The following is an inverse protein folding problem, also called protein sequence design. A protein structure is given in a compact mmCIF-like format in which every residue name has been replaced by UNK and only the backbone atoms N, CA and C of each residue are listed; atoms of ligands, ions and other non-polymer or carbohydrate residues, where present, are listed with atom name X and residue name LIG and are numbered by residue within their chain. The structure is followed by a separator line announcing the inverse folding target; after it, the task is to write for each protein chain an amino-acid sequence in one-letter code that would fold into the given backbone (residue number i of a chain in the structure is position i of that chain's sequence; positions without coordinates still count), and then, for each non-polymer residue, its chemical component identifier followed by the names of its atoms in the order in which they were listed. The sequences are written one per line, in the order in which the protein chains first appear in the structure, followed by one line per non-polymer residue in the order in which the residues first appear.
data_IF_989310656302
#
_entry.id   IF_989310656302
#
_cell.length_a   1.000
_cell.length_b   1.000
_cell.length_c   1.000
_cell.angle_alpha   90.00
_cell.angle_beta   90.00
_cell.angle_gamma   90.00
#
_symmetry.space_group_name_H-M   'P 1'
#
loop_
_entity.id
_entity.type
_entity.pdbx_description
1 polymer ?
#
# COMPACT_ATOMS: atom_id res chain seq x y z
N UNK A 1 -63.07 -55.66 7.31
CA UNK A 1 -62.10 -55.52 6.72
C UNK A 1 -62.07 -53.57 7.46
N UNK A 2 -61.03 -53.66 8.24
CA UNK A 2 -60.86 -52.15 8.76
C UNK A 2 -59.37 -51.77 8.13
N UNK A 3 -59.32 -50.95 7.25
CA UNK A 3 -58.26 -50.07 6.70
C UNK A 3 -57.76 -49.19 8.16
N UNK A 4 -56.52 -49.13 8.34
CA UNK A 4 -55.85 -48.36 9.21
C UNK A 4 -55.05 -47.37 8.64
N UNK A 5 -55.46 -46.33 8.55
CA UNK A 5 -55.02 -45.22 8.10
C UNK A 5 -53.57 -44.51 9.02
N UNK A 6 -52.28 -44.85 8.72
CA UNK A 6 -51.22 -43.86 9.32
C UNK A 6 -51.36 -42.77 8.67
N UNK A 7 -51.12 -41.84 9.44
CA UNK A 7 -50.64 -40.53 9.16
C UNK A 7 -48.98 -40.27 9.63
N UNK A 8 -47.92 -40.45 8.58
CA UNK A 8 -47.15 -39.28 9.11
C UNK A 8 -46.57 -38.46 9.23
N UNK A 9 -47.16 -37.82 10.23
CA UNK A 9 -46.45 -36.16 10.44
C UNK A 9 -44.72 -36.06 9.94
N UNK A 10 -44.43 -35.07 9.23
CA UNK A 10 -43.23 -35.07 8.70
C UNK A 10 -43.10 -33.68 9.28
N UNK A 11 -42.29 -34.01 10.82
CA UNK A 11 -41.38 -32.58 11.52
C UNK A 11 -40.14 -32.00 10.36
N UNK A 12 -40.88 -30.59 9.56
CA UNK A 12 -39.48 -29.82 8.88
C UNK A 12 -39.18 -29.39 10.78
N UNK A 13 -38.03 -29.57 10.89
CA UNK A 13 -37.10 -28.79 11.96
C UNK A 13 -36.52 -28.15 10.79
N UNK A 14 -37.32 -26.49 11.41
CA UNK A 14 -36.72 -25.16 11.13
C UNK A 14 -35.46 -25.06 11.72
N UNK A 15 -34.23 -25.32 11.04
CA UNK A 15 -32.94 -24.46 11.74
C UNK A 15 -33.06 -23.01 11.79
N UNK A 16 -32.93 -22.47 13.33
CA UNK A 16 -33.17 -21.53 13.39
C UNK A 16 -31.75 -20.88 12.87
N UNK A 17 -31.95 -19.32 11.75
CA UNK A 17 -30.86 -19.14 11.61
C UNK A 17 -29.67 -18.48 12.52
N UNK A 18 -28.56 -18.60 11.61
CA UNK A 18 -27.04 -18.66 12.91
C UNK A 18 -27.40 -17.28 12.85
N UNK A 19 -27.00 -16.59 13.76
CA UNK A 19 -27.33 -15.39 14.10
C UNK A 19 -25.94 -15.13 13.43
N UNK A 20 -25.83 -14.31 12.29
CA UNK A 20 -24.51 -13.45 12.28
C UNK A 20 -23.87 -12.75 13.05
N UNK A 21 -22.88 -13.56 13.77
CA UNK A 21 -22.02 -12.92 15.00
C UNK A 21 -21.83 -11.38 14.40
N UNK A 22 -22.13 -10.09 15.01
CA UNK A 22 -22.34 -8.92 14.72
C UNK A 22 -20.52 -8.69 14.26
N UNK A 23 -19.99 -8.52 12.78
CA UNK A 23 -18.55 -8.43 12.80
C UNK A 23 -17.95 -7.29 13.33
N UNK A 24 -17.08 -8.15 13.95
CA UNK A 24 -16.19 -6.62 14.68
C UNK A 24 -16.01 -5.83 14.20
N UNK A 25 -15.26 -4.64 14.97
CA UNK A 25 -14.83 -3.40 13.86
C UNK A 25 -14.15 -3.53 12.92
N UNK A 26 -14.31 -3.29 11.79
CA UNK A 26 -13.36 -3.55 10.77
C UNK A 26 -11.81 -2.45 10.56
N UNK A 27 -10.68 -3.45 9.66
CA UNK A 27 -9.22 -2.44 9.96
C UNK A 27 -8.76 -2.16 8.74
N UNK A 28 -8.29 -1.33 8.46
CA UNK A 28 -7.84 -1.10 7.21
C UNK A 28 -6.12 -1.00 7.09
N UNK A 29 -5.25 -1.30 6.64
CA UNK A 29 -3.75 -1.01 6.54
C UNK A 29 -3.72 -0.32 4.95
N UNK A 30 -3.16 0.32 4.55
CA UNK A 30 -2.55 0.58 3.28
C UNK A 30 -1.51 1.11 3.68
N UNK A 31 -0.49 0.48 2.40
CA UNK A 31 0.88 0.42 2.29
C UNK A 31 0.72 1.31 1.15
N UNK A 32 1.71 2.22 0.67
CA UNK A 32 2.28 2.76 -0.64
C UNK A 32 4.05 2.44 -0.76
N UNK A 33 4.46 1.93 -1.87
CA UNK A 33 5.41 1.91 -2.37
C UNK A 33 6.17 2.74 -3.53
N UNK A 34 6.79 3.65 -3.20
CA UNK A 34 7.17 5.38 -4.07
C UNK A 34 8.13 4.57 -5.32
N UNK A 35 7.21 5.25 -5.83
CA UNK A 35 7.53 5.14 -7.49
C UNK A 35 8.05 3.71 -8.04
N UNK A 36 7.25 2.72 -7.52
CA UNK A 36 7.01 1.23 -7.63
C UNK A 36 6.54 1.16 -9.06
N UNK A 37 7.16 0.72 -10.28
CA UNK A 37 6.81 0.83 -11.54
C UNK A 37 5.95 -0.83 -11.42
N UNK A 38 4.31 -0.63 -12.30
CA UNK A 38 4.00 -1.71 -12.58
C UNK A 38 4.57 -2.88 -13.70
N UNK A 39 5.37 -2.58 -14.25
CA UNK A 39 6.08 -3.30 -14.74
C UNK A 39 7.06 -4.69 -14.23
N UNK A 40 8.04 -4.13 -13.10
CA UNK A 40 8.63 -4.78 -12.34
C UNK A 40 7.11 -5.68 -11.18
N UNK A 41 6.20 -5.26 -10.93
CA UNK A 41 5.22 -5.39 -10.80
C UNK A 41 4.47 -6.95 -11.43
N UNK A 42 4.03 -6.57 -12.53
CA UNK A 42 3.75 -7.68 -13.57
C UNK A 42 4.36 -8.65 -14.22
N UNK A 43 5.65 -7.85 -14.36
CA UNK A 43 7.05 -8.79 -15.76
C UNK A 43 8.02 -9.25 -15.11
N UNK A 44 8.01 -8.78 -13.42
CA UNK A 44 9.26 -9.04 -12.74
C UNK A 44 10.55 -8.40 -13.41
N UNK A 45 11.19 -8.42 -12.83
CA UNK A 45 12.73 -7.77 -13.50
C UNK A 45 12.85 -8.14 -14.91
N UNK A 46 13.31 -6.40 -15.57
CA UNK A 46 13.49 -6.23 -16.91
C UNK A 46 15.21 -6.58 -17.33
N UNK A 47 14.96 -7.61 -18.36
CA UNK A 47 16.61 -7.95 -18.55
C UNK A 47 17.40 -7.10 -19.14
N UNK A 48 16.71 -5.86 -19.66
CA UNK A 48 17.08 -4.86 -20.82
C UNK A 48 18.06 -3.71 -19.50
N UNK A 49 17.39 -3.99 -18.34
CA UNK A 49 17.94 -3.21 -17.21
C UNK A 49 18.85 -3.86 -16.32
N UNK A 50 19.04 -5.08 -16.62
CA UNK A 50 20.52 -5.99 -15.98
C UNK A 50 21.77 -5.74 -16.31
N UNK A 51 22.50 -4.18 -16.40
CA UNK A 51 23.67 -3.66 -16.67
C UNK A 51 23.90 -3.27 -16.24
N UNK A 52 25.11 -2.46 -16.94
CA UNK A 52 25.86 -1.44 -16.10
C UNK A 52 25.38 0.09 -16.78
N UNK A 53 25.12 -0.19 -18.41
CA UNK A 53 24.62 1.51 -19.04
C UNK A 53 23.40 1.58 -18.54
N UNK A 54 22.03 0.85 -18.55
CA UNK A 54 20.98 1.17 -17.82
C UNK A 54 20.70 1.04 -16.64
N UNK A 55 21.16 -0.27 -15.89
CA UNK A 55 20.86 -0.62 -14.46
C UNK A 55 21.89 -0.21 -13.43
N UNK A 56 23.12 0.36 -13.97
CA UNK A 56 23.98 0.86 -13.11
C UNK A 56 25.10 -0.82 -12.45
N UNK A 57 24.51 -1.78 -12.98
CA UNK A 57 25.33 -3.53 -12.31
C UNK A 57 26.42 -3.32 -12.77
N UNK A 58 27.44 -2.88 -11.45
CA UNK A 58 28.78 -4.04 -12.10
C UNK A 58 28.96 -5.40 -12.56
N UNK A 59 29.77 -5.41 -13.55
CA UNK A 59 29.58 -6.88 -14.42
C UNK A 59 29.82 -8.07 -13.54
N UNK A 60 30.64 -7.74 -12.19
CA UNK A 60 31.06 -8.93 -11.20
C UNK A 60 29.80 -9.45 -10.81
N UNK A 61 28.94 -8.71 -10.62
CA UNK A 61 27.78 -9.17 -9.89
C UNK A 61 26.14 -9.65 -10.65
N UNK A 62 26.64 -9.51 -12.03
CA UNK A 62 25.56 -9.52 -12.88
C UNK A 62 24.91 -10.96 -12.96
N UNK A 63 25.98 -11.70 -12.68
CA UNK A 63 25.17 -13.22 -12.97
C UNK A 63 23.81 -13.40 -11.33
N UNK A 64 24.68 -13.19 -10.41
CA UNK A 64 24.30 -12.87 -8.89
C UNK A 64 22.90 -12.21 -8.95
N UNK A 65 22.51 -11.18 -9.98
CA UNK A 65 21.61 -10.50 -9.75
C UNK A 65 20.51 -11.22 -10.97
N UNK A 66 21.00 -11.82 -11.78
CA UNK A 66 19.97 -12.35 -12.41
C UNK A 66 19.30 -14.06 -12.02
N UNK A 67 20.01 -15.05 -11.49
CA UNK A 67 19.96 -15.95 -10.62
C UNK A 67 18.75 -15.33 -9.64
N UNK A 68 18.99 -14.22 -8.70
CA UNK A 68 17.78 -13.63 -7.54
C UNK A 68 16.51 -13.58 -8.39
N UNK A 69 16.50 -13.11 -9.69
CA UNK A 69 15.27 -12.32 -10.00
C UNK A 69 14.80 -12.82 -11.64
N UNK A 70 15.37 -13.62 -11.85
CA UNK A 70 15.40 -14.53 -12.86
C UNK A 70 14.12 -15.58 -12.89
N UNK A 71 13.69 -16.00 -14.50
CA UNK A 71 13.08 -17.05 -14.09
C UNK A 71 12.77 -17.15 -15.90
N UNK A 72 12.22 -17.72 -16.80
CA UNK A 72 11.61 -18.38 -17.72
C UNK A 72 9.87 -17.53 -17.73
N UNK A 73 9.80 -16.39 -18.55
CA UNK A 73 8.74 -15.41 -18.54
C UNK A 73 8.60 -14.67 -17.30
N UNK A 74 7.53 -13.77 -17.50
CA UNK A 74 7.01 -12.69 -16.82
C UNK A 74 5.97 -13.35 -15.18
N UNK A 75 5.58 -14.45 -15.36
CA UNK A 75 5.00 -14.83 -14.16
C UNK A 75 5.64 -15.70 -13.19
N UNK A 76 6.78 -16.11 -13.69
CA UNK A 76 8.05 -16.75 -12.94
C UNK A 76 8.68 -15.50 -12.53
N UNK A 77 9.38 -14.73 -13.20
CA UNK A 77 10.25 -13.77 -12.96
C UNK A 77 9.28 -12.56 -11.46
N UNK A 78 7.77 -11.92 -11.90
CA UNK A 78 7.19 -11.36 -10.64
C UNK A 78 6.65 -12.10 -9.63
N UNK A 79 6.43 -14.13 -9.53
CA UNK A 79 6.18 -14.30 -8.63
C UNK A 79 7.85 -14.52 -7.40
N UNK A 80 8.75 -14.70 -8.22
CA UNK A 80 9.90 -14.87 -7.71
C UNK A 80 10.13 -13.23 -7.22
N UNK A 81 10.19 -12.23 -7.55
CA UNK A 81 10.25 -10.88 -7.11
C UNK A 81 9.39 -10.46 -5.74
N UNK A 82 8.35 -10.87 -6.05
CA UNK A 82 6.82 -10.23 -5.28
C UNK A 82 6.22 -11.64 -5.17
N UNK A 83 6.71 -12.63 -4.08
CA UNK A 83 6.37 -14.13 -3.79
C UNK A 83 4.90 -13.96 -3.05
N UNK A 84 4.96 -12.48 -1.64
CA UNK A 84 3.64 -12.50 -1.06
C UNK A 84 2.59 -11.98 -1.87
N UNK A 85 2.91 -10.92 -2.97
CA UNK A 85 1.72 -10.27 -3.15
C UNK A 85 1.56 -11.03 -4.55
N UNK A 86 2.13 -12.16 -5.07
CA UNK A 86 1.58 -13.31 -6.04
C UNK A 86 0.67 -14.16 -5.61
N UNK A 87 1.85 -14.93 -4.59
CA UNK A 87 1.37 -16.16 -3.92
C UNK A 87 0.25 -15.96 -2.86
N UNK A 88 -0.14 -14.84 -2.00
CA UNK A 88 -0.99 -14.72 -1.29
C UNK A 88 -2.08 -13.52 -1.61
N UNK A 89 -1.95 -12.32 -1.71
CA UNK A 89 -2.65 -11.27 -2.22
C UNK A 89 -3.18 -11.75 -3.39
N UNK A 90 -2.48 -11.90 -4.43
CA UNK A 90 -3.37 -12.19 -5.78
C UNK A 90 -4.69 -13.27 -5.63
N UNK A 91 -4.40 -14.45 -4.81
CA UNK A 91 -5.05 -15.87 -4.41
C UNK A 91 -6.22 -15.19 -3.39
N UNK A 92 -5.80 -14.75 -2.46
CA UNK A 92 -7.43 -14.51 -1.69
C UNK A 92 -8.07 -12.89 -1.94
N UNK A 93 -7.39 -12.26 -2.99
CA UNK A 93 -8.29 -10.33 -3.32
C UNK A 93 -7.62 -10.37 -5.01
N UNK A 94 -6.96 -9.42 -4.95
CA UNK A 94 -7.39 -8.86 -6.36
C UNK A 94 -6.06 -7.53 -6.65
N UNK A 95 -5.18 -8.17 -7.99
CA UNK A 95 -4.22 -7.31 -8.37
C UNK A 95 -4.76 -6.14 -9.43
N UNK A 96 -4.61 -5.26 -9.55
CA UNK A 96 -5.03 -3.76 -10.90
C UNK A 96 -3.80 -3.32 -10.99
N UNK A 97 -4.13 -2.85 -12.66
CA UNK A 97 -3.22 -1.96 -13.18
C UNK A 97 -2.05 -3.09 -14.41
N UNK A 98 -1.86 -4.31 -14.16
CA UNK A 98 -1.56 -4.89 -15.73
C UNK A 98 -2.07 -4.01 -17.24
N UNK A 99 -1.21 -3.83 -17.39
CA UNK A 99 -1.75 -3.07 -18.92
C UNK A 99 -1.04 -3.81 -19.95
N UNK A 100 -0.56 -5.12 -19.70
CA UNK A 100 -0.39 -6.40 -20.98
C UNK A 100 -2.06 -6.94 -20.80
N UNK A 101 -2.34 -6.88 -19.72
CA UNK A 101 -4.24 -7.58 -20.12
C UNK A 101 -5.30 -6.12 -19.88
N UNK A 102 -4.82 -5.02 -20.40
CA UNK A 102 -5.87 -3.70 -20.55
C UNK A 102 -5.80 -3.52 -19.20
N UNK A 103 -5.51 -4.05 -18.16
CA UNK A 103 -6.07 -3.29 -17.01
C UNK A 103 -5.27 -1.87 -16.65
N UNK A 104 -5.68 -0.79 -16.48
CA UNK A 104 -5.42 0.35 -16.57
C UNK A 104 -5.99 0.90 -15.08
N UNK A 105 -4.10 1.54 -14.59
CA UNK A 105 -4.81 2.37 -13.03
C UNK A 105 -3.45 3.34 -13.49
N UNK A 106 -3.94 4.50 -13.25
CA UNK A 106 -3.17 5.66 -13.23
C UNK A 106 -3.48 6.99 -12.13
N UNK A 107 -2.63 7.68 -12.15
CA UNK A 107 -2.76 9.08 -11.61
C UNK A 107 -3.36 10.13 -12.03
N UNK A 108 -4.49 10.85 -11.41
CA UNK A 108 -4.98 11.87 -12.15
C UNK A 108 -4.78 13.05 -11.93
N UNK A 109 -3.70 13.27 -11.45
CA UNK A 109 -2.86 14.95 -10.76
C UNK A 109 -1.92 14.40 -12.40
N UNK A 110 -1.45 15.58 -12.25
CA UNK A 110 -0.83 16.48 -13.41
C UNK A 110 0.36 16.23 -13.68
N UNK A 111 1.08 16.00 -12.10
CA UNK A 111 2.79 16.53 -12.35
C UNK A 111 3.24 15.17 -12.20
N UNK A 112 2.64 13.76 -11.94
CA UNK A 112 3.17 12.63 -11.42
C UNK A 112 4.56 12.57 -11.03
N UNK A 113 4.41 13.11 -9.84
CA UNK A 113 5.81 12.78 -8.92
C UNK A 113 4.89 12.70 -6.51
N UNK A 114 6.02 12.56 -6.44
CA UNK A 114 5.37 12.28 -4.79
C UNK A 114 4.59 12.35 -4.08
N UNK A 115 4.59 14.25 -3.70
CA UNK A 115 3.84 14.90 -3.23
C UNK A 115 2.64 15.32 -3.92
N UNK A 116 2.24 15.10 -4.97
CA UNK A 116 0.94 15.07 -5.79
C UNK A 116 -0.19 14.00 -5.58
N UNK A 117 0.99 12.88 -5.71
CA UNK A 117 0.64 11.26 -5.61
C UNK A 117 0.04 11.32 -4.58
N UNK A 118 0.72 10.87 -3.32
CA UNK A 118 0.50 11.05 -2.36
C UNK A 118 -0.73 11.62 -1.85
N UNK A 119 -0.83 13.15 -2.06
CA UNK A 119 -2.14 13.93 -1.64
C UNK A 119 -3.47 13.14 -2.54
N UNK A 120 -3.19 12.61 -3.38
CA UNK A 120 -4.34 12.41 -4.39
C UNK A 120 -4.25 10.96 -3.71
N UNK A 121 -3.89 10.05 -3.51
CA UNK A 121 -4.12 8.37 -2.71
C UNK A 121 -4.73 9.00 -1.53
N UNK A 122 -4.13 10.33 -0.68
CA UNK A 122 -4.74 10.31 0.61
C UNK A 122 -6.45 11.15 0.65
N UNK A 123 -6.49 12.04 -0.28
CA UNK A 123 -7.47 13.03 -0.02
C UNK A 123 -8.74 12.93 -1.21
N UNK A 124 -8.47 11.99 -2.16
CA UNK A 124 -9.05 11.13 -2.96
C UNK A 124 -9.70 12.23 -4.08
N UNK A 125 -8.71 12.97 -4.43
CA UNK A 125 -9.00 13.96 -5.69
C UNK A 125 -7.38 14.88 -5.97
N UNK A 126 -7.09 14.63 -7.24
CA UNK A 126 -6.04 16.09 -7.83
C UNK A 126 -6.23 17.25 -6.97
N UNK A 127 -5.73 17.88 -6.76
CA UNK A 127 -4.99 19.21 -6.28
C UNK A 127 -3.95 20.03 -7.52
N UNK A 128 -4.95 21.04 -8.06
CA UNK A 128 -3.63 21.55 -9.07
C UNK A 128 -2.73 22.28 -8.36
N UNK A 129 -2.73 23.05 -7.49
CA UNK A 129 -1.98 23.22 -6.49
C UNK A 129 -1.15 23.00 -5.64
N UNK A 130 -1.09 21.50 -6.00
CA UNK A 130 -0.38 21.31 -4.80
C UNK A 130 1.07 20.72 -6.62
N UNK A 131 2.13 21.51 -6.85
CA UNK A 131 3.09 21.34 -7.37
C UNK A 131 4.47 21.19 -7.30
N UNK A 132 4.91 20.69 -6.31
CA UNK A 132 6.36 20.58 -5.89
C UNK A 132 6.17 19.77 -4.49
N UNK A 133 7.55 18.93 -3.68
CA UNK A 133 7.96 18.16 -2.88
C UNK A 133 8.25 19.19 -1.74
N UNK A 134 7.64 20.46 -1.90
CA UNK A 134 8.18 21.53 -0.29
C UNK A 134 7.24 21.29 0.14
N UNK A 135 7.81 21.09 1.87
CA UNK A 135 7.18 21.29 3.22
C UNK A 135 5.89 21.62 3.27
N UNK A 136 5.58 21.95 2.52
CA UNK A 136 3.92 23.05 2.74
C UNK A 136 3.07 22.19 3.19
N UNK A 137 2.70 22.18 4.47
CA UNK A 137 1.25 21.41 5.14
C UNK A 137 -0.07 21.06 4.14
N UNK A 138 -0.21 20.12 3.68
CA UNK A 138 -1.69 19.88 2.84
C UNK A 138 -2.79 20.60 2.77
N UNK A 139 -3.20 21.75 2.07
CA UNK A 139 -4.23 22.04 2.54
C UNK A 139 -5.83 21.37 2.59
N UNK A 140 -5.38 20.27 1.91
CA UNK A 140 -7.23 19.26 1.83
C UNK A 140 -7.03 18.36 3.22
N UNK A 141 -8.17 18.10 3.64
CA UNK A 141 -8.13 17.00 4.25
C UNK A 141 -7.92 15.82 3.88
N UNK A 142 -7.04 14.73 4.62
CA UNK A 142 -6.93 13.33 3.86
C UNK A 142 -7.74 12.61 4.93
N UNK A 143 -8.01 11.35 4.08
CA UNK A 143 -8.81 10.40 5.03
C UNK A 143 -8.56 10.05 6.37
N UNK A 144 -7.48 10.25 6.45
CA UNK A 144 -6.98 9.68 8.06
C UNK A 144 -7.09 10.45 8.76
N UNK A 145 -7.05 12.08 8.38
CA UNK A 145 -7.41 13.28 9.09
C UNK A 145 -8.58 12.57 9.32
N UNK A 146 -9.65 12.95 8.53
CA UNK A 146 -11.25 12.88 8.53
C UNK A 146 -11.44 11.59 9.64
N UNK A 147 -11.03 10.67 8.90
CA UNK A 147 -11.29 9.35 9.77
C UNK A 147 -11.03 9.18 11.87
N UNK A 148 -10.00 10.43 11.72
CA UNK A 148 -9.08 10.11 12.90
C UNK A 148 -10.59 11.01 13.73
N UNK A 149 -11.07 12.08 12.96
CA UNK A 149 -12.44 12.76 13.29
C UNK A 149 -13.98 12.43 13.88
N UNK A 150 -14.01 10.95 13.56
CA UNK A 150 -15.27 10.21 13.51
C UNK A 150 -15.29 9.24 15.29
N UNK A 151 -16.13 8.96 15.35
CA UNK A 151 -16.34 8.27 16.60
C UNK A 151 -15.90 6.90 16.24
N UNK A 152 -15.08 6.11 17.19
CA UNK A 152 -14.09 5.11 17.29
C UNK A 152 -13.31 4.87 16.47
N UNK A 153 -12.97 5.71 15.72
CA UNK A 153 -11.32 6.12 15.00
C UNK A 153 -10.45 7.14 15.87
N UNK A 154 -10.95 8.17 16.99
CA UNK A 154 -10.28 9.15 17.79
C UNK A 154 -9.07 7.99 18.39
N UNK A 155 -7.92 8.60 17.73
CA UNK A 155 -6.33 7.78 18.11
C UNK A 155 -6.62 6.49 18.05
N UNK A 156 -6.99 6.05 16.76
CA UNK A 156 -7.26 5.05 16.79
C UNK A 156 -6.89 4.80 15.05
N UNK A 157 -5.87 5.90 14.24
CA UNK A 157 -5.44 6.12 12.96
C UNK A 157 -3.99 6.78 13.02
N UNK A 158 -3.16 6.03 12.75
CA UNK A 158 -1.69 6.35 12.89
C UNK A 158 -1.41 6.19 11.24
N UNK A 159 -0.03 6.56 11.10
CA UNK A 159 1.10 6.41 10.04
C UNK A 159 3.07 5.91 10.62
N UNK A 160 3.57 4.86 9.77
CA UNK A 160 5.09 4.89 9.94
C UNK A 160 5.23 5.26 8.34
N UNK A 161 6.38 6.45 8.02
CA UNK A 161 6.36 6.71 6.78
C UNK A 161 8.17 6.69 6.72
N UNK A 162 9.35 6.90 5.73
CA UNK A 162 10.31 7.03 5.37
C UNK A 162 10.71 8.01 5.29
N UNK A 163 9.76 9.39 4.95
CA UNK A 163 10.00 10.48 4.55
C UNK A 163 9.79 12.06 4.62
N UNK A 164 10.86 12.60 5.39
CA UNK A 164 10.34 13.82 6.18
C UNK A 164 9.61 14.71 5.63
N UNK A 165 8.91 14.46 4.51
CA UNK A 165 7.98 15.19 3.86
C UNK A 165 6.35 15.01 4.42
N UNK A 166 6.25 13.82 4.58
CA UNK A 166 5.08 13.19 5.25
C UNK A 166 4.16 13.49 6.35
N UNK A 167 4.88 14.60 7.11
CA UNK A 167 4.43 15.79 8.46
C UNK A 167 3.68 16.74 7.66
N UNK A 168 4.07 16.80 6.59
CA UNK A 168 3.27 18.17 5.55
C UNK A 168 2.01 17.18 4.69
N UNK A 169 2.36 16.42 3.81
CA UNK A 169 1.64 15.70 3.04
C UNK A 169 0.14 15.20 4.24
N UNK A 170 0.33 14.99 5.49
CA UNK A 170 -0.94 14.31 6.47
C UNK A 170 -1.02 15.94 7.19
N UNK A 171 -0.64 17.04 6.97
CA UNK A 171 -0.71 17.99 7.72
C UNK A 171 -0.75 17.69 9.33
N UNK A 172 0.16 17.12 10.28
CA UNK A 172 0.28 16.31 11.25
C UNK A 172 -0.04 17.66 12.55
N UNK A 173 0.22 19.15 11.71
CA UNK A 173 -0.15 20.31 12.76
C UNK A 173 -1.72 20.30 12.86
N UNK A 174 -2.64 20.04 11.76
CA UNK A 174 -3.94 19.94 11.60
C UNK A 174 -4.59 18.39 12.09
N UNK A 175 -4.07 17.50 11.70
CA UNK A 175 -4.65 16.59 12.05
C UNK A 175 -4.55 15.91 13.17
N UNK A 176 -3.30 15.94 14.02
CA UNK A 176 -2.81 15.59 15.23
C UNK A 176 -2.74 14.28 15.29
N UNK A 177 -2.33 13.89 14.48
CA UNK A 177 -1.96 11.78 14.05
C UNK A 177 -0.61 11.68 14.76
N UNK A 178 -0.53 10.93 15.80
CA UNK A 178 0.86 10.14 15.50
C UNK A 178 1.58 9.35 14.42
N UNK A 179 2.41 10.13 14.19
CA UNK A 179 2.98 9.64 12.98
C UNK A 179 4.59 9.69 12.91
N UNK A 180 5.13 8.04 12.44
CA UNK A 180 6.34 7.93 12.56
C UNK A 180 6.99 8.51 11.40
N UNK A 181 8.08 9.20 11.17
CA UNK A 181 8.57 9.96 10.19
C UNK A 181 10.38 9.23 10.43
N UNK A 182 10.79 10.03 9.29
CA UNK A 182 12.77 9.68 9.07
C UNK A 182 13.54 10.27 9.95
N UNK A 183 12.76 10.80 10.29
CA UNK A 183 13.49 12.03 11.71
C UNK A 183 13.32 11.60 13.39
N UNK A 184 13.70 12.92 13.96
CA UNK A 184 12.96 12.60 15.18
C UNK A 184 12.16 12.19 15.85
N UNK A 185 11.68 11.06 16.46
CA UNK A 185 10.15 10.91 17.21
C UNK A 185 10.15 10.78 18.05
N UNK A 186 10.77 11.94 19.07
CA UNK A 186 10.58 12.16 20.60
C UNK A 186 9.40 11.15 21.32
N UNK A 187 8.49 11.94 20.86
CA UNK A 187 7.08 12.02 21.80
C UNK A 187 6.58 10.41 21.33
N UNK A 188 6.62 9.64 20.13
CA UNK A 188 6.13 8.64 20.05
C UNK A 188 7.78 7.25 20.76
N UNK A 189 8.73 7.93 20.79
CA UNK A 189 9.76 7.28 21.27
C UNK A 189 9.42 6.82 23.02
N UNK A 190 9.11 7.97 23.53
CA UNK A 190 8.76 8.40 24.53
C UNK A 190 7.86 7.10 25.28
N UNK A 191 7.07 6.51 24.33
CA UNK A 191 5.78 5.16 24.83
C UNK A 191 6.43 4.11 24.18
N UNK A 192 7.51 3.63 23.84
CA UNK A 192 7.60 2.10 23.96
C UNK A 192 9.33 1.98 23.73
N UNK A 193 9.46 0.86 24.47
CA UNK A 193 11.35 0.90 24.68
C UNK A 193 11.87 0.94 23.23
N UNK A 194 10.90 -0.18 22.76
CA UNK A 194 11.07 -0.84 21.08
C UNK A 194 11.18 0.50 19.86
N UNK A 195 10.06 1.68 19.92
CA UNK A 195 10.55 2.55 19.18
C UNK A 195 11.49 3.53 19.57
N UNK A 196 11.80 3.58 21.00
CA UNK A 196 13.20 4.69 21.95
C UNK A 196 14.70 3.98 21.17
N UNK A 197 14.45 2.46 20.88
CA UNK A 197 15.67 1.91 20.40
C UNK A 197 15.62 1.88 18.36
N UNK A 198 14.49 2.25 17.69
CA UNK A 198 14.46 2.47 16.49
C UNK A 198 15.09 3.72 16.45
N UNK A 199 14.11 4.75 16.97
CA UNK A 199 15.14 6.31 17.26
C UNK A 199 16.03 6.21 16.93
N UNK A 200 17.02 5.79 18.20
CA UNK A 200 18.14 5.43 18.17
C UNK A 200 19.27 4.76 17.60
N UNK A 201 18.81 3.90 17.07
CA UNK A 201 19.43 3.38 15.74
C UNK A 201 18.97 4.07 14.13
N UNK A 202 18.16 5.06 14.02
CA UNK A 202 17.86 5.65 13.02
C UNK A 202 19.44 7.24 13.11
N UNK A 203 19.25 7.26 14.08
CA UNK A 203 20.44 8.46 14.50
C UNK A 203 22.41 7.77 14.25
N UNK A 204 22.34 6.88 14.75
CA UNK A 204 23.35 5.96 14.35
C UNK A 204 23.59 5.37 12.65
N UNK A 205 22.52 5.30 11.69
CA UNK A 205 22.59 5.10 10.77
C UNK A 205 22.35 6.72 9.89
N UNK A 206 23.31 6.50 8.80
CA UNK A 206 23.60 8.08 7.66
C UNK A 206 22.17 7.51 7.42
N UNK A 207 21.82 8.78 7.23
CA UNK A 207 20.15 9.14 6.11
C UNK A 207 20.49 9.14 5.20
N UNK A 208 19.95 8.23 4.38
CA UNK A 208 19.77 7.63 2.91
C UNK A 208 19.49 9.20 2.03
N UNK A 209 19.83 9.12 0.77
CA UNK A 209 19.82 9.90 -0.35
C UNK A 209 18.32 11.00 0.33
N UNK A 210 18.31 12.52 0.23
CA UNK A 210 17.01 13.52 -0.06
C UNK A 210 16.51 12.99 1.35
N UNK A 211 16.96 13.08 2.98
CA UNK A 211 16.46 12.98 3.70
C UNK A 211 15.39 11.53 4.40
N UNK A 212 15.69 10.81 3.75
CA UNK A 212 14.75 9.62 3.87
C UNK A 212 15.76 8.22 4.26
N UNK A 213 15.22 7.76 5.16
CA UNK A 213 16.01 6.57 6.00
C UNK A 213 15.42 5.45 5.21
N UNK A 214 16.28 4.13 5.55
CA UNK A 214 15.78 3.08 5.41
C UNK A 214 14.51 2.60 5.66
N UNK A 215 13.81 1.96 4.80
CA UNK A 215 12.64 1.35 5.07
C UNK A 215 11.88 0.63 6.03
N UNK A 216 13.44 -0.22 6.65
CA UNK A 216 13.09 -1.23 7.68
C UNK A 216 13.00 -0.46 9.07
N UNK A 217 13.44 0.47 9.06
CA UNK A 217 13.25 1.43 10.48
C UNK A 217 11.48 2.09 10.39
N UNK A 218 11.16 2.37 9.51
CA UNK A 218 9.67 3.08 9.05
C UNK A 218 9.05 1.69 9.40
N UNK A 219 8.97 0.30 8.94
CA UNK A 219 8.25 -0.68 8.91
C UNK A 219 8.42 -1.41 10.28
N UNK A 220 9.73 -1.22 10.96
CA UNK A 220 9.82 -1.85 12.76
C UNK A 220 9.10 -1.06 13.60
N UNK A 221 8.46 0.52 13.09
CA UNK A 221 7.66 0.90 13.84
C UNK A 221 6.68 1.15 13.49
N UNK A 222 6.04 0.57 12.54
CA UNK A 222 4.95 0.16 12.36
C UNK A 222 3.93 -1.08 12.97
N UNK A 223 4.78 -1.93 12.88
CA UNK A 223 4.73 -3.11 13.73
C UNK A 223 4.63 -2.82 14.99
N UNK A 224 5.30 -1.74 15.44
CA UNK A 224 5.19 -1.62 17.39
C UNK A 224 4.12 -0.71 17.29
N UNK A 225 3.50 0.26 16.37
CA UNK A 225 2.21 0.88 16.60
C UNK A 225 1.42 0.04 16.72
N UNK A 226 1.02 -1.12 15.86
CA UNK A 226 0.27 -1.96 15.91
C UNK A 226 -0.08 -2.06 17.25
N UNK A 227 1.05 -2.87 17.93
CA UNK A 227 0.81 -3.36 19.51
C UNK A 227 0.18 -1.93 20.11
N UNK A 228 1.16 -0.91 20.36
CA UNK A 228 0.79 -0.10 21.01
C UNK A 228 -0.50 0.67 21.01
N UNK A 229 -0.80 1.22 19.55
CA UNK A 229 -2.15 1.90 19.28
C UNK A 229 -3.63 1.03 18.86
N UNK A 230 -3.06 0.04 18.60
CA UNK A 230 -3.94 -0.60 18.14
C UNK A 230 -5.38 -0.40 17.27
N UNK A 231 -4.26 0.12 15.87
CA UNK A 231 -5.14 1.24 15.28
C UNK A 231 -6.21 0.52 14.27
N UNK A 232 -7.61 1.15 13.64
CA UNK A 232 -8.00 0.90 12.76
C UNK A 232 -7.59 0.98 11.56
N UNK A 233 -7.03 2.38 11.66
CA UNK A 233 -6.55 2.85 10.18
C UNK A 233 -4.80 2.62 10.19
N UNK A 234 -4.26 2.46 9.72
CA UNK A 234 -2.80 2.19 9.75
C UNK A 234 -2.14 2.39 8.44
N UNK A 235 -1.72 3.85 7.74
CA UNK A 235 -0.88 3.87 6.33
C UNK A 235 0.28 3.26 7.00
N UNK A 236 1.50 3.10 6.23
CA UNK A 236 2.64 2.59 5.92
C UNK A 236 3.38 3.04 4.29
N UNK A 237 4.34 4.15 4.34
CA UNK A 237 5.15 4.76 3.10
C UNK A 237 6.23 4.41 3.40
N UNK A 238 6.56 2.94 2.42
CA UNK A 238 7.96 2.93 2.18
C UNK A 238 8.78 3.71 0.99
N UNK A 239 9.94 4.38 1.35
CA UNK A 239 10.24 5.26 -0.16
C UNK A 239 11.72 4.41 -0.97
N UNK A 240 12.22 3.57 -0.37
CA UNK A 240 13.39 2.79 -0.98
C UNK A 240 13.30 2.70 -2.00
N UNK A 241 12.26 2.16 -2.84
CA UNK A 241 12.14 1.75 -4.25
C UNK A 241 12.42 2.90 -5.17
N UNK A 242 12.18 3.96 -5.22
CA UNK A 242 11.86 5.32 -5.47
C UNK A 242 13.56 5.80 -5.79
N UNK A 243 13.86 5.76 -4.16
CA UNK A 243 15.24 6.33 -4.05
C UNK A 243 16.71 5.24 -4.72
N UNK A 244 16.34 4.20 -4.96
CA UNK A 244 17.16 3.56 -5.62
C UNK A 244 16.96 3.86 -7.29
N UNK A 245 15.92 3.51 -7.28
CA UNK A 245 15.57 4.56 -8.85
C UNK A 245 16.46 5.32 -9.51
N UNK A 246 16.33 6.72 -8.52
CA UNK A 246 16.92 7.54 -8.89
C UNK A 246 18.30 7.67 -8.72
N UNK A 247 19.51 6.54 -7.97
CA UNK A 247 20.52 6.35 -8.47
C UNK A 247 20.96 5.61 -9.32
N UNK A 248 20.05 5.27 -10.07
CA UNK A 248 20.14 4.14 -10.96
C UNK A 248 20.86 2.92 -10.73
N UNK A 249 20.69 2.65 -9.26
CA UNK A 249 20.72 1.10 -8.93
C UNK A 249 20.09 0.24 -9.11
N UNK A 250 19.55 -0.76 -10.13
CA UNK A 250 18.37 -1.27 -10.28
C UNK A 250 18.55 -2.69 -9.72
N UNK A 251 19.76 -3.12 -9.43
CA UNK A 251 20.11 -3.94 -8.73
C UNK A 251 19.50 -3.95 -7.10
N UNK A 252 19.54 -3.00 -6.67
CA UNK A 252 19.09 -2.26 -5.20
C UNK A 252 17.82 -2.49 -5.22
N UNK A 253 17.10 -1.42 -6.77
CA UNK A 253 15.87 -1.70 -6.68
C UNK A 253 14.99 -2.71 -6.62
N UNK A 254 15.51 -3.40 -7.29
CA UNK A 254 15.03 -5.25 -7.49
C UNK A 254 14.80 -5.55 -5.89
N UNK A 255 15.74 -5.25 -5.23
CA UNK A 255 16.16 -5.77 -3.86
C UNK A 255 14.59 -4.87 -3.28
N UNK A 256 15.16 -3.74 -2.85
CA UNK A 256 13.99 -3.12 -2.24
C UNK A 256 12.27 -3.61 -2.65
N UNK A 257 12.24 -3.83 -3.76
CA UNK A 257 10.87 -4.42 -4.11
C UNK A 257 10.62 -5.74 -3.36
N UNK A 258 11.59 -6.70 -3.38
CA UNK A 258 11.70 -7.94 -2.83
C UNK A 258 11.54 -7.98 -1.06
N UNK A 259 12.21 -6.68 -0.65
CA UNK A 259 12.11 -6.38 0.88
C UNK A 259 11.00 -5.82 0.97
N UNK A 260 10.40 -4.96 0.23
CA UNK A 260 8.96 -4.77 0.71
C UNK A 260 8.26 -5.62 0.63
N UNK A 261 7.76 -6.84 -0.48
CA UNK A 261 7.23 -7.91 -0.29
C UNK A 261 7.31 -9.01 0.84
N UNK A 262 8.61 -9.13 1.41
CA UNK A 262 8.41 -9.93 2.73
C UNK A 262 7.76 -8.58 3.60
N UNK A 263 7.91 -7.73 3.13
CA UNK A 263 7.70 -6.83 4.48
C UNK A 263 6.20 -6.72 4.85
N UNK A 264 5.47 -6.70 3.40
CA UNK A 264 3.91 -7.00 3.49
C UNK A 264 3.43 -8.31 4.09
N UNK A 265 4.21 -9.39 3.70
CA UNK A 265 4.32 -10.80 4.05
C UNK A 265 3.95 -10.64 5.99
N UNK A 266 5.26 -10.07 6.44
CA UNK A 266 5.50 -10.00 8.13
C UNK A 266 4.35 -9.23 8.78
N UNK A 267 3.89 -8.05 8.02
CA UNK A 267 2.41 -7.19 8.41
C UNK A 267 1.96 -8.31 8.67
N UNK A 268 1.39 -8.39 7.61
CA UNK A 268 0.08 -9.52 6.95
C UNK A 268 -0.26 -10.70 8.34
N UNK A 269 1.01 -11.50 8.85
CA UNK A 269 1.25 -12.14 9.46
C UNK A 269 0.51 -11.82 10.97
N UNK A 270 1.38 -10.99 11.03
CA UNK A 270 1.53 -9.70 12.31
C UNK A 270 -0.16 -9.81 12.54
N UNK A 271 -0.66 -9.28 11.66
CA UNK A 271 -2.13 -8.45 12.29
C UNK A 271 -2.81 -10.35 12.00
N UNK A 272 -2.61 -10.86 11.11
CA UNK A 272 -3.47 -12.46 11.26
C UNK A 272 -2.98 -13.56 12.76
N UNK A 273 -1.81 -12.98 13.20
CA UNK A 273 -1.83 -13.61 14.75
C UNK A 273 -2.21 -12.96 15.76
N UNK A 274 -2.84 -11.98 15.60
CA UNK A 274 -3.94 -10.85 16.77
C UNK A 274 -5.51 -10.53 16.61
N UNK A 275 -5.45 -11.59 17.52
CA UNK A 275 -7.26 -11.46 17.90
C UNK A 275 -7.96 -10.00 17.22
N UNK A 276 -7.65 -9.07 17.15
CA UNK A 276 -8.39 -7.95 17.14
C UNK A 276 -8.43 -7.70 15.20
N UNK A 277 -6.93 -8.72 14.77
CA UNK A 277 -7.09 -8.23 13.68
C UNK A 277 -7.24 -9.31 12.49
N UNK A 278 -7.54 -10.35 13.42
CA UNK A 278 -7.62 -12.04 12.03
C UNK A 278 -8.95 -12.08 11.77
N UNK A 279 -8.93 -12.06 10.73
CA UNK A 279 -10.44 -12.25 9.08
C UNK A 279 -11.10 -10.69 9.74
N UNK A 280 -10.17 -9.47 10.15
CA UNK A 280 -11.24 -8.89 9.86
C UNK A 280 -10.40 -7.21 9.14
N UNK A 281 -9.43 -7.80 9.18
CA UNK A 281 -8.51 -6.29 8.31
C UNK A 281 -8.68 -6.48 6.61
N UNK A 282 -8.65 -5.04 6.34
CA UNK A 282 -8.32 -4.91 4.43
C UNK A 282 -6.45 -4.60 4.23
N UNK A 283 -6.15 -5.36 3.63
CA UNK A 283 -5.09 -4.49 3.41
C UNK A 283 -5.29 -4.12 1.79
N UNK A 284 -4.48 -2.83 1.90
CA UNK A 284 -3.98 -2.32 0.55
C UNK A 284 -2.53 -1.69 0.28
N UNK A 285 -2.11 -2.36 -0.86
CA UNK A 285 -1.06 -1.80 -1.35
C UNK A 285 -0.52 -1.18 -3.04
N UNK A 286 -0.41 -0.05 -2.93
CA UNK A 286 0.23 0.88 -3.89
C UNK A 286 1.48 1.34 -4.27
N UNK A 287 1.57 2.35 -4.92
CA UNK A 287 2.34 2.90 -5.11
C UNK A 287 1.51 4.53 -5.25
N UNK A 288 2.52 5.72 -5.50
CA UNK A 288 2.02 7.47 -5.17
C UNK A 288 2.18 7.54 -6.74
N UNK A 289 2.92 7.39 -7.54
CA UNK A 289 3.48 7.79 -9.19
C UNK A 289 4.28 6.33 -9.86
N UNK A 290 3.90 6.46 -11.31
CA UNK A 290 4.60 5.45 -12.33
C UNK A 290 6.21 6.27 -12.16
N UNK A 291 6.90 5.58 -13.35
CA UNK A 291 8.59 5.85 -13.43
C UNK A 291 8.53 5.70 -15.21
N UNK A 292 9.27 5.87 -15.88
CA UNK A 292 9.34 5.86 -17.48
C UNK A 292 9.28 4.49 -17.54
N UNK A 293 9.10 4.48 -18.80
CA UNK A 293 8.92 2.92 -19.40
C UNK A 293 10.08 2.12 -20.16
N UNK A 294 11.10 2.38 -20.33
CA UNK A 294 12.28 2.06 -21.02
C UNK A 294 13.39 1.97 -20.31
N UNK A 295 14.34 1.81 -20.58
CA UNK A 295 15.69 1.29 -19.80
C UNK A 295 16.24 2.93 -19.35
N UNK A 296 15.70 3.55 -20.53
CA UNK A 296 16.63 5.19 -20.91
C UNK A 296 16.03 6.30 -19.36
N UNK A 297 14.83 6.17 -19.23
CA UNK A 297 14.08 7.07 -18.47
C UNK A 297 12.92 6.10 -17.44
N UNK A 298 13.41 4.99 -17.11
CA UNK A 298 13.28 4.67 -15.59
C UNK A 298 13.65 5.32 -14.40
N UNK A 299 14.75 5.79 -14.69
CA UNK A 299 15.51 6.70 -13.22
C UNK A 299 14.21 8.00 -13.21
N UNK A 300 13.73 8.66 -13.74
CA UNK A 300 12.86 9.39 -14.06
C UNK A 300 11.47 9.12 -14.02
N UNK A 301 10.68 10.32 -13.04
CA UNK A 301 9.16 10.33 -13.53
C UNK A 301 8.87 12.40 -13.04
N UNK A 302 7.64 12.83 -13.79
CA UNK A 302 7.16 13.62 -13.76
C UNK A 302 6.39 14.15 -14.95
N UNK A 303 5.31 15.26 -15.26
CA UNK A 303 4.41 15.02 -16.28
C UNK A 303 5.45 15.01 -17.38
N UNK A 304 6.11 14.75 -17.57
CA UNK A 304 7.06 15.09 -19.13
C UNK A 304 7.84 13.37 -19.37
N UNK A 305 7.50 12.85 -18.31
CA UNK A 305 8.28 11.38 -18.31
C UNK A 305 6.71 10.34 -18.92
N UNK A 306 6.49 9.91 -19.96
CA UNK A 306 5.76 8.61 -20.25
C UNK A 306 5.79 7.55 -19.61
N UNK A 307 4.79 7.37 -18.86
CA UNK A 307 4.51 6.00 -18.19
C UNK A 307 4.90 6.45 -16.57
N UNK A 308 4.96 7.87 -16.11
CA UNK A 308 5.04 7.61 -14.60
C UNK A 308 3.78 8.41 -14.23
N UNK A 309 2.72 8.42 -14.90
CA UNK A 309 1.06 8.64 -14.66
C UNK A 309 0.76 7.20 -14.29
N UNK A 310 1.18 6.10 -14.79
CA UNK A 310 0.81 4.79 -14.64
C UNK A 310 1.07 3.97 -13.21
N UNK A 311 -0.50 3.45 -12.36
CA UNK A 311 -0.12 2.94 -10.99
C UNK A 311 -0.54 1.48 -11.40
N UNK A 312 -0.26 1.09 -10.05
CA UNK A 312 -1.47 -0.64 -10.12
C UNK A 312 -1.68 -0.61 -8.37
N UNK A 313 -2.40 -1.81 -8.18
CA UNK A 313 -2.80 -1.67 -6.57
C UNK A 313 -3.23 -3.16 -5.95
N UNK A 314 -2.72 -3.57 -5.68
CA UNK A 314 -3.55 -5.20 -5.01
C UNK A 314 -3.81 -4.70 -3.80
N UNK A 315 -5.31 -5.83 -3.16
CA UNK A 315 -5.55 -5.60 -2.22
C UNK A 315 -6.33 -7.32 -1.95
N UNK A 316 -6.73 -7.16 -0.05
CA UNK A 316 -7.37 -8.55 -0.09
C UNK A 316 -7.72 -8.16 1.33
N UNK A 317 -8.81 -9.14 1.94
CA UNK A 317 -9.65 -8.79 2.80
C UNK A 317 -10.94 -9.59 2.91
N UNK A 318 -11.42 -9.13 4.06
CA UNK A 318 -13.00 -10.18 4.15
C UNK A 318 -14.21 -9.87 3.30
N UNK A 319 -13.96 -8.43 2.34
CA UNK A 319 -14.80 -7.93 1.87
C UNK A 319 -14.41 -7.86 0.64
N UNK A 320 -13.32 -8.26 0.37
CA UNK A 320 -12.55 -8.48 -1.10
C UNK A 320 -12.76 -9.44 -1.79
N UNK A 321 -13.51 -9.22 -3.00
CA UNK A 321 -13.47 -10.54 -3.65
C UNK A 321 -12.14 -11.15 -4.42
N UNK A 322 -12.09 -12.29 -4.09
CA UNK A 322 -10.60 -13.07 -4.98
C UNK A 322 -11.03 -13.13 -6.51
N UNK A 323 -10.39 -11.76 -7.28
CA UNK A 323 -10.78 -12.36 -8.63
C UNK A 323 -9.16 -12.08 -9.21
N UNK A 324 -8.13 -12.28 -8.24
CA UNK A 324 -6.83 -12.79 -8.99
C UNK A 324 -6.32 -11.09 -9.63
N UNK A 325 -5.69 -11.59 -10.43
CA UNK A 325 -5.60 -10.70 -11.42
C UNK A 325 -6.14 -9.84 -12.50
N UNK A 326 -6.31 -8.95 -11.95
CA UNK A 326 -7.71 -8.16 -13.26
C UNK A 326 -7.37 -8.13 -14.68
N UNK A 327 -8.26 -8.17 -15.20
CA UNK A 327 -8.14 -8.07 -16.92
C UNK A 327 -8.38 -6.63 -17.15
N UNK A 328 -9.24 -6.18 -18.43
CA UNK A 328 -9.77 -5.13 -18.75
C UNK A 328 -11.19 -4.43 -18.11
N UNK A 329 -10.92 -3.59 -17.53
CA UNK A 329 -12.30 -2.84 -17.23
C UNK A 329 -11.85 -1.22 -17.43
N UNK A 330 -13.11 -0.42 -17.06
CA UNK A 330 -13.16 0.53 -16.85
C UNK A 330 -12.29 1.81 -16.23
N UNK A 331 -11.24 2.72 -16.49
CA UNK A 331 -9.96 3.20 -15.71
C UNK A 331 -9.80 3.45 -14.44
N UNK A 332 -9.39 2.99 -13.59
CA UNK A 332 -9.27 3.32 -12.36
C UNK A 332 -8.33 4.29 -12.07
N UNK A 333 -8.25 5.47 -10.99
CA UNK A 333 -7.50 6.10 -10.57
C UNK A 333 -7.16 6.47 -9.09
N UNK A 334 -5.76 6.90 -8.64
CA UNK A 334 -5.31 6.94 -7.55
C UNK A 334 -6.43 7.29 -6.69
N UNK A 335 -7.36 8.67 -7.27
CA UNK A 335 -7.94 9.35 -6.21
C UNK A 335 -8.92 8.30 -5.78
N UNK A 336 -9.45 6.87 -6.28
CA UNK A 336 -10.11 6.30 -5.37
C UNK A 336 -10.02 5.79 -4.67
N UNK A 337 -8.68 5.89 -3.98
CA UNK A 337 -7.72 4.46 -2.69
C UNK A 337 -8.93 5.61 -1.54
N UNK A 338 -8.56 6.74 -1.35
CA UNK A 338 -8.85 7.71 -0.01
C UNK A 338 -10.59 7.06 0.53
N UNK A 339 -11.31 7.10 -0.93
CA UNK A 339 -12.89 6.64 -0.60
C UNK A 339 -13.14 4.67 -0.42
N UNK A 340 -11.78 3.78 -0.76
CA UNK A 340 -11.88 2.34 -0.74
C UNK A 340 -10.79 2.34 0.76
N UNK A 341 -10.32 3.07 1.18
CA UNK A 341 -10.17 3.11 2.64
C UNK A 341 -11.30 3.23 3.52
N UNK A 342 -11.78 4.81 3.14
CA UNK A 342 -12.79 4.72 4.29
C UNK A 342 -14.03 3.49 3.99
N UNK A 343 -14.48 2.84 3.17
CA UNK A 343 -15.43 2.22 2.48
C UNK A 343 -15.11 1.03 3.18
N UNK A 344 -13.45 0.33 3.29
CA UNK A 344 -12.91 -0.82 3.98
C UNK A 344 -13.52 -0.64 5.63
N UNK A 345 -13.71 0.22 6.08
CA UNK A 345 -14.01 0.30 7.48
C UNK A 345 -15.02 0.87 7.82
N UNK A 346 -15.92 0.76 6.97
CA UNK A 346 -17.52 1.34 6.54
C UNK A 346 -18.33 2.30 7.03
N UNK A 347 -16.87 3.55 6.56
CA UNK A 347 -17.46 4.99 6.43
C UNK A 347 -17.51 5.63 4.93
N UNK A 348 -17.98 6.72 5.04
CA UNK A 348 -18.45 7.48 3.69
C UNK A 348 -17.58 8.38 3.39
N UNK A 349 -16.61 8.64 2.64
CA UNK A 349 -15.68 9.79 2.59
C UNK A 349 -16.44 10.99 1.93
N UNK A 350 -16.59 10.20 0.76
CA UNK A 350 -17.57 11.54 -0.11
C UNK A 350 -18.25 12.20 0.32
N UNK A 351 -19.44 11.18 1.30
CA UNK A 351 -20.41 12.35 2.37
C UNK A 351 -19.69 13.75 2.56
N UNK A 352 -18.38 13.48 3.11
CA UNK A 352 -17.95 14.53 3.65
C UNK A 352 -16.95 15.43 2.28
N UNK A 353 -16.11 15.02 1.83
CA UNK A 353 -15.35 15.46 0.93
C UNK A 353 -16.43 15.04 -1.08
N UNK A 354 -17.15 15.78 -1.35
CA UNK A 354 -17.49 15.56 -2.61
C UNK A 354 -16.76 15.59 -4.11
N UNK A 355 -15.36 16.19 -3.59
CA UNK A 355 -14.30 16.00 -4.77
C UNK A 355 -13.28 14.79 -4.79
N UNK A 356 -14.48 14.26 -3.52
CA UNK A 356 -13.25 12.58 -3.44
C UNK A 356 -14.03 11.65 -4.79
N UNK A 357 -12.90 10.85 -5.73
CA UNK A 357 -13.52 9.73 -6.65
C UNK A 357 -14.06 8.83 -5.97
N UNK A 358 -15.35 8.50 -6.45
CA UNK A 358 -15.63 7.06 -5.89
C UNK A 358 -15.09 5.84 -5.83
N UNK A 359 -14.93 5.10 -4.50
CA UNK A 359 -14.55 3.84 -4.06
C UNK A 359 -14.44 3.00 -5.24
N UNK A 360 -13.12 2.15 -5.33
CA UNK A 360 -13.23 0.85 -6.35
C UNK A 360 -14.15 -0.42 -5.94
N UNK A 361 -14.76 -0.77 -6.92
CA UNK A 361 -15.57 -1.74 -6.87
C UNK A 361 -14.94 -3.03 -6.35
N UNK A 362 -15.05 -3.35 -5.07
CA UNK A 362 -13.95 -4.61 -5.11
C UNK A 362 -14.95 -6.23 -4.48
N UNK A 363 -15.69 -6.03 -4.83
CA UNK A 363 -17.17 -7.21 -4.65
C UNK A 363 -17.30 -8.31 -5.97
#
# INVERSE_FOLDING_TARGET
MLFKLWLALLVVGLCPPEAMAAAGPRHVVLVTLDGLRWQEVFRGADDAMINLEFGGIAENVLTAVRESVGGPGAEARRARLMPFLWGEIARHGQVIGNRDRGSRMNVANAEWFSYPGYSEVLCGFPDPLIISNAPIPNRNVTVLEWLNGREGFRGKVTASTTWHIFPSIINVGRSRLPVWVSTQNPALAARSPRLADIDRWMRDVPIKARDEHYDAFGFRAALELIDLIQPRVLYVALGEPDTNAHARRYGAYLESITRCDRFLRELWEKLQAHETYRGNTTLIVTTDHGRGKGPADWTNHNKKTPGADETWMAMMGPDIAARGERGEHPPIFSAQIATTVAAAVGQDFNAAEPRAAAAISVR
#
